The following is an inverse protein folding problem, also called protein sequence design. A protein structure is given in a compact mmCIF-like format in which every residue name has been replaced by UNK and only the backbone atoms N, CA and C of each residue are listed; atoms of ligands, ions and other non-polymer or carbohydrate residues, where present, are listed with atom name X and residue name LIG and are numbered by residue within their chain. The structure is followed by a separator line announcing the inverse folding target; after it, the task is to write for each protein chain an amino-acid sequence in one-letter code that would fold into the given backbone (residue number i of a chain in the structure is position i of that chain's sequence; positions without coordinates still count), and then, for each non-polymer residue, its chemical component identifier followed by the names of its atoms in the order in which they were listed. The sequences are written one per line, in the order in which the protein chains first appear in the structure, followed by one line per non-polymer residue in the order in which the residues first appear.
data_IF_092891850919
#
_entry.id   IF_092891850919
#
_cell.length_a   1.000
_cell.length_b   1.000
_cell.length_c   1.000
_cell.angle_alpha   90.00
_cell.angle_beta   90.00
_cell.angle_gamma   90.00
#
_symmetry.space_group_name_H-M   'P 1'
#
loop_
_entity.id
_entity.type
_entity.pdbx_description
1 polymer ?
#
# COMPACT_ATOMS: atom_id res chain seq x y z
N UNK A 1 17.47 35.90 22.66
CA UNK A 1 17.18 34.53 23.01
C UNK A 1 18.45 34.07 22.95
N UNK A 2 19.00 32.76 24.01
CA UNK A 2 20.20 32.28 23.84
C UNK A 2 20.82 31.13 22.56
N UNK A 3 22.27 31.43 22.34
CA UNK A 3 22.82 30.95 21.26
C UNK A 3 22.59 29.46 21.06
N UNK A 4 22.17 29.07 22.34
CA UNK A 4 21.71 27.40 22.57
C UNK A 4 20.09 27.12 21.94
N UNK A 5 19.90 28.09 22.65
CA UNK A 5 18.14 28.20 22.14
C UNK A 5 17.75 28.03 20.81
N UNK A 6 18.77 29.18 20.18
CA UNK A 6 18.56 29.47 18.97
C UNK A 6 19.44 27.76 18.22
N UNK A 7 19.96 26.90 18.47
CA UNK A 7 20.73 25.93 18.22
C UNK A 7 19.79 24.98 17.86
N UNK A 8 18.84 24.81 19.02
CA UNK A 8 17.78 23.88 19.58
C UNK A 8 16.88 24.17 18.42
N UNK A 9 15.83 25.34 18.47
CA UNK A 9 15.02 25.52 17.39
C UNK A 9 15.31 25.35 15.88
N UNK A 10 16.27 25.62 15.45
CA UNK A 10 16.62 25.06 14.17
C UNK A 10 16.48 24.06 13.80
N UNK A 11 17.74 22.96 14.65
CA UNK A 11 17.91 21.51 14.87
C UNK A 11 16.22 20.68 14.69
N UNK A 12 15.28 21.49 15.65
CA UNK A 12 13.89 21.19 15.89
C UNK A 12 13.22 21.14 14.38
N UNK A 13 13.25 22.18 13.75
CA UNK A 13 12.67 22.60 12.52
C UNK A 13 13.27 21.80 11.00
N UNK A 14 14.54 21.43 11.35
CA UNK A 14 14.89 20.67 10.31
C UNK A 14 14.31 19.35 10.66
N UNK A 15 14.49 18.88 12.09
CA UNK A 15 13.94 17.53 11.82
C UNK A 15 12.56 17.15 11.46
N UNK A 16 11.44 18.42 11.70
CA UNK A 16 10.19 18.59 11.76
C UNK A 16 10.46 18.31 9.89
N UNK A 17 11.07 19.33 9.52
CA UNK A 17 11.27 18.99 7.87
C UNK A 17 11.85 17.72 7.28
N UNK A 18 12.45 17.03 7.85
CA UNK A 18 13.12 15.97 7.46
C UNK A 18 12.12 14.62 7.44
N UNK A 19 11.38 15.00 8.31
CA UNK A 19 10.33 14.17 8.86
C UNK A 19 8.76 13.91 7.48
N UNK A 20 8.69 15.44 7.38
CA UNK A 20 7.88 15.77 6.16
C UNK A 20 8.38 15.03 4.77
N UNK A 21 9.71 15.26 4.59
CA UNK A 21 10.13 14.75 3.16
C UNK A 21 10.20 13.44 3.22
N UNK A 22 10.40 12.81 4.57
CA UNK A 22 10.77 10.91 4.41
C UNK A 22 9.08 10.58 4.51
N UNK A 23 7.94 11.41 4.68
CA UNK A 23 6.88 10.34 4.41
C UNK A 23 6.44 10.64 3.23
N UNK A 24 6.81 11.29 2.07
CA UNK A 24 6.56 12.14 0.54
C UNK A 24 7.58 11.12 0.28
N UNK A 25 8.72 10.47 0.53
CA UNK A 25 8.91 9.66 0.20
C UNK A 25 8.52 7.77 0.21
N UNK A 26 8.22 7.97 1.56
CA UNK A 26 8.00 6.73 1.52
C UNK A 26 6.22 6.41 1.15
N UNK A 27 5.57 7.46 0.87
CA UNK A 27 4.93 7.47 -0.07
C UNK A 27 4.64 7.29 -1.25
N UNK A 28 6.03 7.76 -2.21
CA UNK A 28 6.03 7.54 -3.26
C UNK A 28 7.14 6.16 -3.45
N UNK A 29 7.03 5.04 -2.25
CA UNK A 29 8.30 3.88 -2.26
C UNK A 29 7.05 3.00 -2.53
N UNK A 30 5.69 3.52 -1.57
CA UNK A 30 4.39 2.44 -1.16
C UNK A 30 3.90 2.76 -2.61
N UNK A 31 3.80 3.48 -3.84
CA UNK A 31 3.07 3.26 -4.50
C UNK A 31 4.01 2.35 -5.82
N UNK A 32 5.43 2.42 -5.18
CA UNK A 32 6.08 1.32 -6.30
C UNK A 32 5.98 0.11 -5.87
N UNK A 33 5.84 -0.22 -4.61
CA UNK A 33 5.65 -1.15 -4.00
C UNK A 33 4.44 -2.22 -4.32
N UNK A 34 3.28 -1.08 -4.57
CA UNK A 34 2.07 -1.22 -5.05
C UNK A 34 1.81 -2.54 -6.14
N UNK A 35 2.97 -1.70 -7.35
CA UNK A 35 2.94 -2.11 -8.43
C UNK A 35 3.84 -3.35 -8.59
N UNK A 36 4.68 -3.72 -7.99
CA UNK A 36 5.94 -4.48 -8.25
C UNK A 36 6.06 -5.70 -7.10
N UNK A 37 5.42 -5.51 -5.68
CA UNK A 37 5.31 -6.70 -4.96
C UNK A 37 4.31 -7.51 -5.31
N UNK A 38 4.28 -8.86 -5.27
CA UNK A 38 3.15 -9.64 -5.39
C UNK A 38 2.07 -10.24 -4.00
N UNK A 39 2.82 -9.45 -3.22
CA UNK A 39 2.11 -9.80 -1.74
C UNK A 39 3.01 -9.22 -0.48
N UNK A 40 3.57 -10.35 -0.05
CA UNK A 40 5.25 -10.02 0.62
C UNK A 40 6.31 -10.35 0.38
N UNK A 41 7.53 -9.87 0.73
CA UNK A 41 8.66 -9.79 0.55
C UNK A 41 9.72 -10.06 2.28
N UNK A 42 10.54 -10.36 2.03
CA UNK A 42 11.90 -9.79 3.32
C UNK A 42 12.32 -8.72 2.83
N UNK A 43 12.63 -7.96 3.69
CA UNK A 43 13.43 -6.83 3.91
C UNK A 43 14.79 -7.31 4.55
N UNK A 44 16.00 -7.17 3.74
CA UNK A 44 17.08 -7.45 3.82
C UNK A 44 18.27 -6.14 3.90
N UNK A 45 19.32 -6.15 4.59
CA UNK A 45 20.35 -5.28 4.56
C UNK A 45 21.22 -5.65 3.62
N UNK A 46 22.07 -4.54 2.88
CA UNK A 46 23.54 -4.90 2.01
C UNK A 46 23.99 -6.23 2.80
N UNK A 47 24.26 -6.33 3.75
CA UNK A 47 25.16 -7.82 4.85
C UNK A 47 24.34 -9.01 4.65
N UNK A 48 23.12 -9.00 4.10
CA UNK A 48 22.37 -10.05 4.12
C UNK A 48 21.68 -10.49 5.05
N UNK A 49 21.90 -10.14 5.88
CA UNK A 49 20.79 -9.85 7.27
C UNK A 49 19.56 -9.26 6.99
N UNK A 50 18.32 -10.47 7.14
CA UNK A 50 17.13 -10.12 7.10
C UNK A 50 16.40 -9.33 8.21
N UNK A 51 16.19 -7.99 8.63
CA UNK A 51 15.75 -6.99 9.38
C UNK A 51 14.04 -6.66 9.41
N UNK A 52 12.97 -7.44 8.39
CA UNK A 52 11.54 -7.20 8.38
C UNK A 52 11.28 -8.08 7.47
N UNK A 53 9.84 -8.06 7.14
CA UNK A 53 9.11 -8.09 6.50
C UNK A 53 7.97 -7.09 5.85
N UNK A 54 7.84 -6.47 4.70
CA UNK A 54 6.66 -6.05 3.82
C UNK A 54 5.89 -6.64 3.17
N UNK A 55 4.46 -6.24 3.08
CA UNK A 55 3.55 -6.79 2.87
C UNK A 55 2.64 -6.25 2.08
N UNK A 56 1.55 -6.67 1.35
CA UNK A 56 0.55 -5.37 0.57
C UNK A 56 -0.87 -6.21 1.30
N UNK A 57 -1.38 -5.15 1.95
CA UNK A 57 -3.16 -5.81 2.70
C UNK A 57 -3.88 -5.59 1.62
N UNK A 58 -4.50 -6.61 1.09
CA UNK A 58 -5.14 -6.51 -0.14
C UNK A 58 -7.07 -6.58 0.36
N UNK A 59 -7.67 -5.78 -0.49
CA UNK A 59 -9.40 -6.29 -0.22
C UNK A 59 -9.87 -6.42 -1.67
N UNK A 60 -11.03 -7.08 -1.28
CA UNK A 60 -11.69 -7.00 -2.78
C UNK A 60 -13.03 -5.95 -2.14
N UNK A 61 -12.58 -4.95 -3.48
CA UNK A 61 -13.58 -3.79 -3.39
C UNK A 61 -14.36 -4.13 -4.52
N UNK A 62 -16.31 -3.62 -4.28
CA UNK A 62 -17.13 -3.75 -5.34
C UNK A 62 -17.09 -2.26 -5.59
N UNK A 63 -17.42 -1.96 -6.80
CA UNK A 63 -17.49 -0.85 -7.74
C UNK A 63 -18.21 -1.03 -8.75
N UNK A 64 -19.29 -0.31 -9.09
CA UNK A 64 -20.21 0.40 -9.78
C UNK A 64 -19.41 1.06 -11.33
N UNK A 65 -19.20 -0.23 -12.42
CA UNK A 65 -18.67 0.50 -13.31
C UNK A 65 -19.44 1.45 -14.43
N UNK A 66 -20.78 0.33 -14.50
CA UNK A 66 -21.83 1.35 -15.03
C UNK A 66 -22.96 1.68 -14.49
N UNK A 67 -23.15 2.48 -14.40
CA UNK A 67 -24.40 3.34 -13.59
C UNK A 67 -25.45 2.93 -14.29
N UNK A 68 -25.84 2.98 -15.45
CA UNK A 68 -27.21 2.75 -16.48
C UNK A 68 -27.07 1.32 -16.01
N UNK A 69 -26.78 -0.07 -16.05
CA UNK A 69 -26.63 -1.30 -16.07
C UNK A 69 -27.41 -1.60 -14.79
N UNK A 70 -26.24 -0.40 -13.62
CA UNK A 70 -26.77 -0.70 -12.31
C UNK A 70 -28.22 -0.43 -11.78
N UNK A 71 -28.32 0.95 -12.33
CA UNK A 71 -29.45 1.60 -12.03
C UNK A 71 -30.83 0.72 -12.65
N UNK A 72 -30.69 0.23 -13.83
CA UNK A 72 -31.68 -0.57 -14.63
C UNK A 72 -32.22 -1.89 -13.85
N UNK A 73 -31.16 -2.48 -12.98
CA UNK A 73 -31.06 -3.52 -12.39
C UNK A 73 -31.44 -3.52 -11.21
N UNK A 74 -31.63 -2.32 -10.00
CA UNK A 74 -31.89 -1.89 -9.16
C UNK A 74 -33.63 -1.66 -9.70
N UNK A 75 -34.01 -0.74 -10.51
CA UNK A 75 -35.31 -0.64 -11.28
C UNK A 75 -36.07 -2.16 -10.94
N UNK A 76 -35.64 -3.00 -11.80
CA UNK A 76 -36.57 -4.08 -11.67
C UNK A 76 -36.14 -5.12 -10.52
N UNK A 77 -35.66 -5.07 -9.77
CA UNK A 77 -35.63 -6.03 -8.09
C UNK A 77 -35.90 -5.11 -7.06
N UNK A 78 -35.34 -4.00 -7.12
CA UNK A 78 -35.81 -2.85 -5.58
C UNK A 78 -36.58 -1.82 -6.09
N UNK A 79 -37.27 -1.53 -6.90
CA UNK A 79 -38.00 -0.24 -7.92
C UNK A 79 -37.67 0.95 -6.63
N UNK A 80 -38.41 0.72 -5.37
CA UNK A 80 -38.14 1.10 -4.00
C UNK A 80 -36.95 2.07 -3.19
N UNK A 81 -36.07 1.32 -3.77
CA UNK A 81 -34.86 2.35 -3.73
C UNK A 81 -34.54 2.53 -4.92
N UNK A 82 -35.18 3.48 -5.60
CA UNK A 82 -35.01 4.24 -6.23
C UNK A 82 -35.65 5.66 -6.57
N UNK A 83 -34.97 6.59 -6.70
CA UNK A 83 -36.06 7.73 -6.76
C UNK A 83 -35.98 8.71 -7.84
N UNK A 84 -34.71 8.95 -7.54
CA UNK A 84 -33.95 9.60 -9.12
C UNK A 84 -32.46 8.89 -9.20
N UNK A 85 -31.85 8.08 -8.58
CA UNK A 85 -30.98 7.67 -8.75
C UNK A 85 -31.31 6.37 -7.39
N UNK A 86 -30.50 5.34 -7.08
CA UNK A 86 -30.16 4.28 -6.60
C UNK A 86 -29.98 5.12 -5.19
N UNK A 87 -30.96 4.90 -4.01
CA UNK A 87 -30.37 5.46 -2.63
C UNK A 87 -29.11 4.68 -2.22
N UNK A 88 -28.75 5.84 -1.24
CA UNK A 88 -27.22 5.54 -1.03
C UNK A 88 -26.93 4.61 -0.28
N UNK A 89 -27.88 4.40 0.91
CA UNK A 89 -27.62 3.49 1.87
C UNK A 89 -27.87 1.74 1.23
N UNK A 90 -28.39 1.64 -0.04
CA UNK A 90 -28.89 0.20 -0.52
C UNK A 90 -27.94 0.40 -2.11
N UNK A 91 -27.42 1.66 -2.41
CA UNK A 91 -25.79 1.21 -3.26
C UNK A 91 -24.93 0.12 -2.10
N UNK A 92 -24.81 1.50 -1.22
CA UNK A 92 -23.62 0.35 0.10
C UNK A 92 -24.02 -0.98 0.12
N UNK A 93 -25.18 -0.98 0.86
CA UNK A 93 -25.47 -2.19 1.09
C UNK A 93 -25.22 -3.88 -0.34
N UNK A 94 -25.73 -3.29 -1.53
CA UNK A 94 -25.61 -4.00 -2.73
C UNK A 94 -23.93 -4.45 -3.14
N UNK A 95 -22.97 -3.27 -3.08
CA UNK A 95 -21.03 -3.42 -3.01
C UNK A 95 -20.94 -4.35 -2.07
N UNK A 96 -21.42 -3.93 -0.88
CA UNK A 96 -20.66 -4.86 0.36
C UNK A 96 -21.34 -6.36 -0.17
N UNK A 97 -22.40 -6.28 -0.04
CA UNK A 97 -23.15 -7.60 -0.58
C UNK A 97 -22.76 -8.43 -1.62
N UNK A 98 -21.86 -8.16 -2.50
CA UNK A 98 -21.44 -8.05 -3.62
C UNK A 98 -19.79 -8.89 -3.55
N UNK A 99 -19.25 -7.93 -2.56
CA UNK A 99 -18.06 -8.40 -1.85
C UNK A 99 -18.08 -9.67 -1.20
N UNK A 100 -19.24 -9.71 -0.49
CA UNK A 100 -19.32 -10.96 0.65
C UNK A 100 -19.82 -12.24 0.29
N UNK A 101 -20.77 -11.81 -1.62
CA UNK A 101 -21.00 -12.98 -1.63
C UNK A 101 -19.97 -13.41 -2.71
N UNK A 102 -18.90 -12.68 -3.49
CA UNK A 102 -18.07 -12.99 -4.65
C UNK A 102 -18.69 -12.87 -6.09
N UNK A 103 -19.81 -11.99 -5.64
CA UNK A 103 -20.72 -12.28 -7.04
C UNK A 103 -20.87 -10.23 -8.09
N UNK A 104 -21.19 -10.56 -8.69
CA UNK A 104 -21.26 -8.80 -9.57
C UNK A 104 -22.33 -8.55 -10.25
N UNK A 105 -23.29 -8.22 -9.32
CA UNK A 105 -24.78 -7.31 -10.24
C UNK A 105 -24.39 -6.70 -11.24
N UNK A 106 -25.41 -6.54 -12.02
CA UNK A 106 -24.96 -5.51 -13.61
C UNK A 106 -24.34 -4.16 -13.38
N UNK A 107 -23.77 -4.23 -13.88
CA UNK A 107 -22.90 -2.89 -13.95
C UNK A 107 -21.93 -2.74 -12.66
N UNK A 108 -21.48 -3.80 -11.69
CA UNK A 108 -20.74 -3.84 -10.72
C UNK A 108 -19.32 -4.56 -10.68
N UNK A 109 -18.53 -4.42 -10.76
CA UNK A 109 -16.95 -5.01 -11.11
C UNK A 109 -16.32 -5.46 -9.53
N UNK A 110 -16.06 -6.52 -9.12
CA UNK A 110 -15.27 -6.45 -8.08
C UNK A 110 -13.56 -6.44 -8.55
N UNK A 111 -13.04 -6.10 -7.83
CA UNK A 111 -11.92 -5.55 -7.99
C UNK A 111 -11.17 -5.49 -6.51
N UNK A 112 -9.20 -6.50 -6.62
CA UNK A 112 -8.69 -6.05 -5.94
C UNK A 112 -8.27 -4.42 -5.59
N UNK A 113 -7.93 -4.44 -4.40
CA UNK A 113 -7.27 -2.92 -3.99
C UNK A 113 -6.70 -3.04 -2.63
N UNK A 114 -5.47 -2.91 -3.12
CA UNK A 114 -4.26 -2.66 -1.89
C UNK A 114 -5.06 -1.16 -0.65
N UNK A 115 -4.99 -2.11 0.20
CA UNK A 115 -5.48 -1.22 1.63
C UNK A 115 -4.60 -0.51 2.30
N UNK A 116 -3.38 -1.02 2.22
CA UNK A 116 -1.98 -0.46 2.81
C UNK A 116 -1.01 -1.72 2.38
N UNK A 117 0.48 -0.93 2.76
CA UNK A 117 2.08 -1.72 2.99
C UNK A 117 2.10 -1.25 4.57
N UNK A 118 2.42 -2.99 4.90
CA UNK A 118 2.66 -3.08 6.42
C UNK A 118 4.06 -3.80 6.59
N UNK A 119 4.73 -2.71 6.96
CA UNK A 119 6.06 -3.36 7.47
C UNK A 119 6.35 -4.32 9.21
N UNK A 120 6.80 -5.60 9.34
CA UNK A 120 6.97 -6.13 10.05
C UNK A 120 8.22 -6.11 10.56
N UNK A 121 8.74 -5.82 11.33
CA UNK A 121 10.25 -5.87 11.61
C UNK A 121 10.47 -7.24 12.72
N UNK A 122 11.47 -7.77 12.29
CA UNK A 122 12.10 -9.52 13.06
C UNK A 122 12.69 -8.61 14.40
N UNK A 123 12.73 -9.58 14.85
CA UNK A 123 13.18 -9.31 16.56
C UNK A 123 14.66 -9.10 16.57
N UNK A 124 14.35 -7.53 17.05
CA UNK A 124 15.87 -6.74 17.40
C UNK A 124 16.27 -5.72 15.45
N UNK A 125 15.23 -6.07 14.53
CA UNK A 125 15.61 -6.07 13.20
C UNK A 125 15.77 -4.40 13.36
N UNK A 126 15.11 -3.73 13.74
CA UNK A 126 15.30 -1.84 14.30
C UNK A 126 16.11 -1.86 14.52
N UNK A 127 17.07 -2.21 15.63
CA UNK A 127 17.96 -2.03 16.41
C UNK A 127 19.49 -2.23 14.87
N UNK A 128 19.37 -3.00 14.48
CA UNK A 128 20.36 -3.44 13.21
C UNK A 128 19.92 -2.61 12.33
N UNK A 129 19.27 -2.22 11.69
CA UNK A 129 18.35 -0.96 10.57
C UNK A 129 19.59 0.40 11.22
N UNK A 130 19.09 1.04 12.59
CA UNK A 130 19.17 1.58 13.21
C UNK A 130 21.53 1.77 12.75
N UNK A 131 22.18 0.78 13.72
CA UNK A 131 23.40 0.46 13.72
C UNK A 131 24.05 0.65 12.43
N UNK A 132 23.13 -0.26 10.94
CA UNK A 132 23.76 0.32 10.02
C UNK A 132 23.75 1.43 9.76
N UNK A 133 22.94 2.04 9.91
CA UNK A 133 22.81 3.68 9.81
C UNK A 133 24.25 4.57 10.35
N UNK A 134 24.12 3.89 11.51
CA UNK A 134 25.45 4.19 12.40
C UNK A 134 26.71 4.15 11.80
N UNK A 135 26.95 2.94 11.56
CA UNK A 135 27.80 2.53 10.81
C UNK A 135 28.23 3.17 9.57
N UNK A 136 27.29 3.52 8.73
CA UNK A 136 27.34 4.09 7.40
C UNK A 136 27.46 2.81 6.54
N UNK A 137 26.97 1.82 6.92
CA UNK A 137 26.80 0.37 6.23
C UNK A 137 26.14 1.05 4.98
N UNK A 138 24.84 1.65 5.25
CA UNK A 138 23.73 2.11 4.90
C UNK A 138 23.57 3.29 4.60
N UNK A 139 23.65 4.27 3.60
CA UNK A 139 23.88 5.72 3.28
C UNK A 139 21.90 6.78 3.99
N UNK A 140 21.86 7.60 4.13
CA UNK A 140 20.56 8.08 4.38
C UNK A 140 20.53 8.22 2.73
N UNK A 141 21.21 9.02 1.81
CA UNK A 141 20.95 8.92 0.49
C UNK A 141 20.77 7.40 -0.31
N UNK A 142 21.03 6.40 0.14
CA UNK A 142 20.33 5.18 -0.41
C UNK A 142 18.89 4.75 0.00
N UNK A 143 18.49 5.37 1.30
CA UNK A 143 17.17 4.89 1.99
C UNK A 143 16.37 5.65 0.88
N UNK A 144 17.11 7.10 0.72
CA UNK A 144 15.65 8.00 0.23
C UNK A 144 15.60 8.12 -1.35
N UNK A 145 16.74 7.25 -1.99
CA UNK A 145 15.98 7.81 -3.42
C UNK A 145 15.67 7.01 -3.78
N UNK A 146 14.46 7.23 -4.87
CA UNK A 146 13.57 6.30 -5.37
C UNK A 146 14.21 6.52 -6.74
N UNK A 147 14.60 4.67 -6.72
CA UNK A 147 15.09 4.52 -7.91
C UNK A 147 14.19 4.67 -9.23
N UNK A 148 15.04 5.10 -10.40
CA UNK A 148 13.64 4.98 -10.89
C UNK A 148 13.46 3.93 -12.15
N UNK A 149 12.62 4.26 -12.54
CA UNK A 149 11.49 2.93 -12.73
C UNK A 149 12.08 1.89 -13.52
N UNK A 150 13.13 1.91 -14.35
CA UNK A 150 14.33 1.65 -15.16
C UNK A 150 15.51 0.55 -14.38
N UNK A 151 15.39 0.84 -13.47
CA UNK A 151 16.14 0.17 -12.55
C UNK A 151 15.91 -1.14 -11.90
N UNK A 152 14.97 -1.98 -12.07
CA UNK A 152 14.06 -2.88 -11.85
C UNK A 152 14.36 -3.98 -12.70
N UNK A 153 15.19 -5.55 -11.68
CA UNK A 153 14.91 -6.73 -11.99
C UNK A 153 13.91 -6.70 -13.21
N UNK A 154 13.62 -7.59 -13.60
CA UNK A 154 12.34 -8.14 -14.80
C UNK A 154 11.78 -8.90 -13.76
N UNK A 155 10.71 -9.23 -13.71
CA UNK A 155 9.71 -10.05 -12.82
C UNK A 155 10.30 -11.28 -12.96
N UNK A 156 10.09 -11.79 -11.51
CA UNK A 156 10.50 -13.15 -11.70
C UNK A 156 9.25 -14.38 -11.67
N UNK A 157 9.13 -15.36 -12.46
CA UNK A 157 7.83 -15.65 -13.13
C UNK A 157 7.70 -16.46 -11.55
N UNK A 158 6.16 -16.23 -11.59
CA UNK A 158 5.70 -17.35 -9.69
C UNK A 158 6.51 -18.80 -10.32
N UNK A 159 7.34 -19.35 -9.17
CA UNK A 159 7.46 -20.63 -8.86
C UNK A 159 6.34 -21.94 -10.01
N UNK A 160 7.56 -22.21 -11.06
CA UNK A 160 6.92 -23.33 -11.54
C UNK A 160 7.51 -24.65 -11.09
N UNK A 161 6.59 -25.27 -10.65
CA UNK A 161 6.89 -27.08 -9.83
C UNK A 161 7.09 -26.70 -8.63
N UNK A 162 6.75 -28.04 -7.81
CA UNK A 162 6.95 -29.13 -7.83
C UNK A 162 5.90 -29.84 -7.60
N UNK A 163 5.30 -30.68 -8.12
CA UNK A 163 3.45 -31.32 -7.65
C UNK A 163 4.79 -32.79 -7.87
N UNK A 164 4.91 -33.75 -6.54
CA UNK A 164 5.70 -35.28 -6.80
C UNK A 164 4.54 -36.05 -7.19
N UNK A 165 4.51 -37.15 -8.19
CA UNK A 165 4.30 -38.47 -9.19
C UNK A 165 4.23 -39.44 -7.67
#
# INVERSE_FOLDING_TARGET
MSGRVAELVWRFAAIAGARKAMRQMTDAHEVELIETLPGRAPAVLPSGKRVASVSLNWEVAAVVVDERAFLEWVRRTRPDEVIESVRESYRRYVLEAAVRAGEEPPGVHLRERVLSVTTSFAKGGLAEITRALEAGDVGWDELLNVPEPTDLPPRLPPDSATSPS
#
